data_IF_830900080798
#
_entry.id   IF_830900080798
#
_cell.length_a   1.000
_cell.length_b   1.000
_cell.length_c   1.000
_cell.angle_alpha   90.00
_cell.angle_beta   90.00
_cell.angle_gamma   90.00
#
_symmetry.space_group_name_H-M   'P 1'
#
loop_
_entity.id
_entity.type
_entity.pdbx_description
1 polymer ?
#
# COMPACT_ATOMS: atom_id res chain seq x y z
N UNK A 1 1.36 -6.34 -6.08
CA UNK A 1 1.87 -7.11 -4.64
C UNK A 1 1.77 -8.48 -4.56
N UNK A 2 0.88 -9.14 -4.97
CA UNK A 2 1.01 -10.56 -4.52
C UNK A 2 1.28 -11.32 -5.26
N UNK A 3 1.91 -10.98 -6.68
CA UNK A 3 2.59 -12.07 -6.89
C UNK A 3 4.32 -11.74 -7.15
N UNK A 4 5.14 -10.39 -6.07
CA UNK A 4 6.15 -10.67 -6.22
C UNK A 4 6.14 -11.26 -4.47
N UNK A 5 5.14 -11.20 -3.82
CA UNK A 5 4.68 -11.77 -2.79
C UNK A 5 4.99 -13.54 -2.32
N UNK A 6 4.36 -13.91 -3.72
CA UNK A 6 4.33 -15.48 -3.73
C UNK A 6 5.71 -16.03 -4.22
N UNK A 7 6.32 -14.73 -5.31
CA UNK A 7 7.82 -15.69 -5.40
C UNK A 7 8.77 -15.35 -4.70
N UNK A 8 8.74 -14.25 -3.74
CA UNK A 8 9.65 -14.06 -2.62
C UNK A 8 8.92 -15.09 -1.90
N UNK A 9 8.07 -15.67 -1.50
CA UNK A 9 7.51 -16.71 -0.29
C UNK A 9 8.70 -17.91 -1.19
N UNK A 10 8.20 -18.18 -2.31
CA UNK A 10 8.96 -19.59 -2.79
C UNK A 10 10.40 -19.62 -2.44
N UNK A 11 11.05 -18.44 -2.48
CA UNK A 11 12.04 -18.50 -1.74
C UNK A 11 12.60 -18.74 -0.64
N UNK A 12 11.71 -18.69 -0.01
CA UNK A 12 11.84 -18.59 1.86
C UNK A 12 12.03 -17.28 2.25
N UNK A 13 11.71 -16.30 1.61
CA UNK A 13 11.72 -14.81 2.16
C UNK A 13 10.91 -14.38 2.91
N UNK A 14 10.84 -13.78 4.05
CA UNK A 14 9.83 -13.24 4.93
C UNK A 14 9.24 -12.57 4.23
N UNK A 15 8.01 -12.60 3.96
CA UNK A 15 7.14 -10.96 3.33
C UNK A 15 5.96 -10.69 4.34
N UNK A 16 5.46 -9.63 3.99
CA UNK A 16 4.09 -8.95 4.15
C UNK A 16 3.70 -8.32 2.82
N UNK A 17 2.28 -8.11 3.04
CA UNK A 17 1.72 -7.18 2.40
C UNK A 17 1.33 -5.69 3.06
N UNK A 18 1.42 -4.62 2.34
CA UNK A 18 1.47 -3.36 2.76
C UNK A 18 0.31 -2.62 2.14
N UNK A 19 -0.63 -1.86 2.56
CA UNK A 19 -1.69 -1.20 2.24
C UNK A 19 -1.37 0.42 2.98
N UNK A 20 -2.09 1.31 1.79
CA UNK A 20 -0.86 2.65 2.54
C UNK A 20 -2.03 3.78 1.40
N UNK A 21 -0.88 4.49 1.56
CA UNK A 21 -1.54 5.65 0.54
C UNK A 21 -0.09 6.23 -0.05
N UNK A 22 -0.26 6.33 -1.58
CA UNK A 22 0.91 7.13 -2.20
C UNK A 22 0.50 8.74 -2.00
N UNK A 23 1.64 9.69 -1.84
CA UNK A 23 1.52 10.91 -1.89
C UNK A 23 0.66 11.64 -2.86
N UNK A 24 0.01 12.32 -3.08
CA UNK A 24 -0.61 12.86 -4.22
C UNK A 24 -0.15 13.66 -4.86
N UNK A 25 0.66 14.59 -4.69
CA UNK A 25 2.07 14.78 -5.34
C UNK A 25 2.92 14.91 -5.51
N UNK A 26 3.15 14.86 -6.99
CA UNK A 26 4.41 14.91 -7.38
C UNK A 26 5.67 15.57 -6.61
N UNK A 27 6.90 15.07 -7.15
CA UNK A 27 8.45 15.98 -6.65
C UNK A 27 8.16 17.18 -7.26
N UNK A 28 7.27 17.56 -8.10
CA UNK A 28 7.07 19.27 -8.89
C UNK A 28 6.08 20.44 -8.16
N UNK A 29 5.67 19.46 -7.51
CA UNK A 29 4.56 20.20 -7.00
C UNK A 29 2.94 19.74 -7.43
N UNK A 30 2.97 19.07 -8.79
CA UNK A 30 1.49 18.54 -9.66
C UNK A 30 1.16 17.91 -8.75
N UNK A 31 -0.45 18.02 -8.82
CA UNK A 31 -1.16 16.75 -8.11
C UNK A 31 -0.93 15.76 -9.28
N UNK A 32 -1.09 14.55 -8.57
CA UNK A 32 -1.29 13.10 -9.10
C UNK A 32 -2.75 12.93 -9.54
N UNK A 33 -3.05 12.10 -10.64
CA UNK A 33 -4.38 11.45 -10.51
C UNK A 33 -5.10 10.51 -9.09
N UNK A 34 -3.90 10.19 -8.39
CA UNK A 34 -3.93 8.76 -7.35
C UNK A 34 -3.88 9.29 -5.99
N UNK A 35 -5.22 9.95 -5.89
CA UNK A 35 -5.72 9.97 -4.00
C UNK A 35 -5.94 8.09 -3.65
N UNK A 36 -5.86 7.19 -4.61
CA UNK A 36 -6.54 6.03 -4.16
C UNK A 36 -5.27 5.67 -3.18
N UNK A 37 -5.97 4.17 -2.86
CA UNK A 37 -5.81 3.30 -1.61
C UNK A 37 -4.16 2.59 -2.93
N UNK A 38 -2.92 2.64 -2.09
CA UNK A 38 -1.86 1.89 -3.03
C UNK A 38 -1.73 0.62 -2.14
N UNK A 39 -0.79 -0.30 -2.63
CA UNK A 39 -0.06 -1.25 -2.12
C UNK A 39 1.24 -1.71 -2.60
N UNK A 40 1.98 -2.02 -1.65
CA UNK A 40 3.38 -2.99 -2.21
C UNK A 40 3.62 -4.10 -0.61
N UNK A 41 5.16 -4.41 -1.21
CA UNK A 41 5.97 -5.42 -0.41
C UNK A 41 6.78 -5.08 0.22
N UNK A 42 7.00 -5.75 1.48
CA UNK A 42 8.26 -5.83 1.84
C UNK A 42 8.75 -7.24 2.66
N UNK A 43 9.80 -7.16 2.35
CA UNK A 43 10.72 -8.10 2.46
C UNK A 43 11.57 -8.29 3.56
N UNK A 44 11.95 -9.01 4.64
CA UNK A 44 12.47 -9.58 5.91
C UNK A 44 14.19 -9.73 4.77
N UNK A 45 14.95 -8.60 4.94
CA UNK A 45 16.42 -9.17 4.37
C UNK A 45 16.91 -8.92 5.75
N UNK A 46 18.13 -10.03 5.52
CA UNK A 46 19.45 -9.92 6.76
C UNK A 46 20.00 -8.28 6.16
N UNK A 47 20.26 -8.35 8.12
CA UNK A 47 20.70 -6.41 8.00
C UNK A 47 20.16 -5.47 7.76
N UNK A 48 19.18 -5.31 6.83
CA UNK A 48 18.35 -4.37 6.82
C UNK A 48 17.01 -4.34 7.07
N UNK A 49 16.74 -5.41 7.61
CA UNK A 49 15.27 -5.12 8.29
C UNK A 49 14.19 -5.39 7.05
N UNK A 50 13.00 -5.01 7.80
CA UNK A 50 11.85 -5.04 6.39
C UNK A 50 12.08 -3.76 5.53
N UNK A 51 12.59 -4.36 4.25
CA UNK A 51 12.77 -3.45 2.71
C UNK A 51 11.09 -3.51 2.17
N UNK A 52 11.35 -2.46 1.82
CA UNK A 52 9.51 -2.09 0.80
C UNK A 52 10.08 -1.85 -0.91
N UNK A 53 9.08 -2.55 -1.40
CA UNK A 53 8.92 -2.88 -2.74
C UNK A 53 7.88 -2.64 -3.69
N UNK A 54 7.85 -1.49 -4.30
CA UNK A 54 6.85 -1.57 -5.56
C UNK A 54 7.02 -2.03 -6.54
N UNK A 55 6.35 -2.66 -7.03
CA UNK A 55 5.85 -3.56 -8.58
C UNK A 55 5.53 -2.55 -9.32
N UNK A 56 4.33 -2.20 -8.96
CA UNK A 56 4.00 -0.99 -9.61
C UNK A 56 4.21 0.01 -9.89
N UNK A 57 4.83 0.80 -9.43
CA UNK A 57 5.81 1.95 -9.90
C UNK A 57 7.77 1.41 -9.80
N UNK A 58 7.95 0.38 -10.08
CA UNK A 58 9.54 -0.16 -10.59
C UNK A 58 9.86 0.95 -8.81
N UNK A 59 9.76 0.86 -7.94
CA UNK A 59 10.68 1.32 -7.27
C UNK A 59 10.75 0.91 -5.93
N UNK A 60 11.71 1.60 -4.64
CA UNK A 60 11.52 1.21 -3.59
C UNK A 60 10.32 2.09 -2.92
N UNK A 61 9.27 1.56 -1.77
CA UNK A 61 8.31 2.57 -0.85
C UNK A 61 9.40 3.15 -0.14
N UNK A 62 10.72 3.44 0.48
CA UNK A 62 10.67 4.45 1.03
C UNK A 62 11.15 5.84 0.14
N UNK A 63 11.21 5.45 -1.77
CA UNK A 63 11.68 6.46 -2.20
C UNK A 63 10.20 7.40 -2.84
N UNK A 64 9.19 7.13 -2.22
CA UNK A 64 7.88 8.08 -2.85
C UNK A 64 6.32 8.71 -2.47
N UNK A 65 6.92 8.86 -0.83
CA UNK A 65 6.06 9.63 -0.24
C UNK A 65 4.45 8.76 0.06
N UNK A 66 5.29 7.23 0.80
CA UNK A 66 3.94 6.12 0.54
C UNK A 66 3.96 6.51 2.31
N UNK A 67 2.57 5.99 2.55
CA UNK A 67 2.01 6.43 4.12
C UNK A 67 1.83 5.05 4.22
N UNK A 68 2.11 4.35 5.28
CA UNK A 68 2.28 2.91 5.82
C UNK A 68 0.70 3.43 6.67
N UNK A 69 -0.68 2.46 6.72
CA UNK A 69 -1.60 2.13 6.97
C UNK A 69 -1.57 0.97 7.79
N UNK A 70 -1.33 -0.34 7.37
CA UNK A 70 -1.74 -1.20 7.46
C UNK A 70 -0.59 -2.48 6.89
N UNK A 71 -0.26 -3.80 7.49
CA UNK A 71 0.46 -5.02 7.32
C UNK A 71 -0.47 -6.18 7.77
N UNK A 72 -0.13 -6.80 7.03
CA UNK A 72 -0.76 -8.73 6.95
C UNK A 72 -0.29 -9.61 5.82
N UNK A 73 -0.16 -10.59 5.40
CA UNK A 73 -0.23 -11.74 4.81
C UNK A 73 -0.58 -11.54 3.57
N UNK A 74 -1.61 -11.37 3.21
CA UNK A 74 -2.68 -10.39 1.70
C UNK A 74 -3.29 -9.67 2.14
N UNK A 75 -4.08 -9.40 0.84
CA UNK A 75 -4.74 -8.04 1.01
C UNK A 75 -6.28 -7.94 1.86
N UNK A 76 -6.65 -9.54 2.59
CA UNK A 76 -7.74 -9.77 3.10
C UNK A 76 -7.63 -9.47 4.61
N UNK A 77 -6.12 -9.52 4.97
CA UNK A 77 -5.73 -9.41 6.40
C UNK A 77 -5.74 -7.57 6.69
N UNK A 78 -5.98 -6.42 5.15
CA UNK A 78 -5.63 -5.22 5.55
C UNK A 78 -6.67 -4.52 4.31
N UNK A 79 -7.96 -5.11 4.00
CA UNK A 79 -8.63 -4.56 3.04
C UNK A 79 -9.18 -3.53 4.09
N UNK A 80 -9.05 -1.80 3.16
CA UNK A 80 -9.35 -1.06 3.90
C UNK A 80 -10.81 -0.44 4.27
N UNK A 81 -11.69 -1.63 3.43
CA UNK A 81 -13.37 -1.63 3.86
C UNK A 81 -13.52 -3.14 3.81
N UNK A 82 -14.34 -4.02 4.81
CA UNK A 82 -14.77 -5.28 4.54
C UNK A 82 -15.60 -5.46 5.61
N UNK A 83 -16.94 -6.18 5.27
CA UNK A 83 -17.75 -6.40 5.67
C UNK A 83 -18.97 -6.69 4.58
N UNK A 84 -20.52 -7.53 4.96
CA UNK A 84 -21.80 -7.57 4.53
C UNK A 84 -22.70 -7.08 4.64
N UNK A 85 -22.93 -6.20 3.64
CA UNK A 85 -24.37 -5.28 3.98
C UNK A 85 -26.07 -6.01 3.70
N UNK A 86 -26.74 -6.23 4.68
CA UNK A 86 -27.90 -6.73 4.54
C UNK A 86 -28.96 -6.13 4.47
N UNK A 87 -29.78 -5.96 3.31
CA UNK A 87 -30.97 -5.11 2.73
C UNK A 87 -30.63 -4.04 1.51
N UNK A 88 -31.24 -2.97 1.16
CA UNK A 88 -31.17 -2.38 0.39
C UNK A 88 -31.42 -1.22 0.27
N UNK A 89 -31.13 -0.34 -0.83
CA UNK A 89 -30.92 1.36 -1.01
C UNK A 89 -29.70 1.96 -1.80
N UNK A 90 -29.65 3.09 -1.74
CA UNK A 90 -28.43 3.81 -2.41
C UNK A 90 -27.28 4.04 -1.52
N UNK A 91 -26.28 3.41 -2.09
CA UNK A 91 -25.16 3.69 -1.22
C UNK A 91 -24.19 4.29 -1.94
N UNK A 92 -23.27 5.01 -1.15
CA UNK A 92 -22.04 6.18 -1.63
C UNK A 92 -21.00 5.75 -1.02
N UNK A 93 -19.82 5.80 -1.42
CA UNK A 93 -18.57 5.39 -1.10
C UNK A 93 -17.28 6.54 -1.62
N UNK A 94 -17.21 7.45 -0.63
CA UNK A 94 -16.23 8.45 -0.60
C UNK A 94 -15.04 8.43 -0.27
N UNK A 95 -13.59 8.83 -1.00
CA UNK A 95 -12.57 8.61 -0.45
C UNK A 95 -11.74 10.14 -0.55
N UNK A 96 -11.67 11.09 0.57
CA UNK A 96 -10.67 12.02 0.79
C UNK A 96 -8.85 11.49 1.23
N UNK A 97 -7.93 11.96 0.80
CA UNK A 97 -6.52 11.74 1.48
C UNK A 97 -6.05 12.83 1.35
N UNK A 98 -5.63 13.65 2.30
CA UNK A 98 -4.81 14.96 2.45
C UNK A 98 -3.44 14.33 3.68
N UNK A 99 -2.16 14.27 2.70
CA UNK A 99 -0.66 14.61 3.11
C UNK A 99 -0.59 15.77 3.81
N UNK A 100 0.12 16.47 4.56
CA UNK A 100 0.94 17.43 4.95
C UNK A 100 2.28 16.54 6.24
N UNK A 101 3.00 17.75 5.42
CA UNK A 101 4.18 17.74 6.39
C UNK A 101 3.54 17.57 8.26
N UNK A 102 4.64 17.07 8.69
CA UNK A 102 4.56 17.36 10.26
C UNK A 102 5.82 18.52 10.69
N UNK A 103 4.99 19.68 11.02
CA UNK A 103 5.84 20.63 11.42
C UNK A 103 6.50 20.40 12.57
#
# INVERSE_FOLDING_TARGET
AHLMIAIARSWGIPTRYVSGYLNPTDPSGAPTPSNATHAWVECRLPELGWVGFDPTNQSFAGQGGKVHIAVGRDYRDVSPTRGVLQGGGESHLEVDVRIAPHT
#
